data_IF_584462467056
#
_entry.id   IF_584462467056
#
_cell.length_a   1.000
_cell.length_b   1.000
_cell.length_c   1.000
_cell.angle_alpha   90.00
_cell.angle_beta   90.00
_cell.angle_gamma   90.00
#
_symmetry.space_group_name_H-M   'P 1'
#
loop_
_entity.id
_entity.type
_entity.pdbx_description
1 polymer ?
#
# COMPACT_ATOMS: atom_id res chain seq x y z
N UNK A 1 -15.50 8.64 8.33
CA UNK A 1 -14.97 7.92 8.40
C UNK A 1 -14.45 6.63 7.02
N UNK A 2 -13.42 7.38 6.96
CA UNK A 2 -12.95 6.43 5.62
C UNK A 2 -12.51 5.13 5.93
N UNK A 3 -12.19 3.89 5.51
CA UNK A 3 -11.69 2.26 5.53
C UNK A 3 -10.53 2.47 5.04
N UNK A 4 -9.49 2.01 6.01
CA UNK A 4 -8.84 1.68 5.53
C UNK A 4 -7.98 1.23 4.30
N UNK A 5 -9.08 0.14 3.75
CA UNK A 5 -9.41 -0.54 2.58
C UNK A 5 -9.40 0.67 1.69
N UNK A 6 -10.30 1.51 1.47
CA UNK A 6 -9.78 2.94 0.50
C UNK A 6 -8.84 3.47 0.38
N UNK A 7 -7.94 3.80 1.86
CA UNK A 7 -6.77 4.60 1.64
C UNK A 7 -5.82 3.66 0.66
N UNK A 8 -5.69 2.22 1.15
CA UNK A 8 -5.30 1.09 0.34
C UNK A 8 -5.67 1.34 -1.45
N UNK A 9 -6.45 1.26 -1.76
CA UNK A 9 -7.00 1.51 -2.96
C UNK A 9 -6.68 2.63 -4.01
N UNK A 10 -7.03 3.85 -3.17
CA UNK A 10 -6.69 4.96 -3.70
C UNK A 10 -4.97 5.41 -3.59
N UNK A 11 -4.13 4.91 -3.03
CA UNK A 11 -2.58 4.79 -2.98
C UNK A 11 -2.35 3.93 -4.56
N UNK A 12 -2.88 2.47 -4.37
CA UNK A 12 -2.77 2.09 -5.87
C UNK A 12 -3.07 2.58 -6.92
N UNK A 13 -4.34 3.16 -6.84
CA UNK A 13 -4.49 3.82 -8.20
C UNK A 13 -4.05 5.19 -8.52
N UNK A 14 -2.73 5.40 -7.73
CA UNK A 14 -2.07 6.67 -8.01
C UNK A 14 -0.93 6.08 -8.56
N UNK A 15 -0.62 4.53 -8.30
CA UNK A 15 0.59 3.89 -8.87
C UNK A 15 0.71 4.55 -10.41
N UNK A 16 1.85 4.75 -10.94
CA UNK A 16 1.73 4.12 -12.55
C UNK A 16 2.32 3.41 -12.87
N UNK A 17 1.63 3.01 -14.29
CA UNK A 17 2.23 1.88 -15.18
C UNK A 17 3.58 1.20 -14.77
N UNK A 18 4.64 1.81 -14.60
CA UNK A 18 5.68 1.43 -14.58
C UNK A 18 6.01 1.13 -13.17
N UNK A 19 5.58 1.29 -11.86
CA UNK A 19 5.51 1.11 -11.06
C UNK A 19 4.92 -0.28 -10.65
N UNK A 20 4.40 -1.39 -11.36
CA UNK A 20 4.16 -2.70 -11.05
C UNK A 20 3.82 -3.39 -12.02
N UNK A 21 4.13 -4.88 -11.77
CA UNK A 21 4.34 -5.83 -12.82
C UNK A 21 3.47 -5.86 -13.71
N UNK A 22 3.98 -6.02 -14.76
CA UNK A 22 2.50 -6.88 -15.71
C UNK A 22 1.83 -7.73 -15.45
N UNK A 23 2.00 -8.62 -15.01
CA UNK A 23 1.25 -9.68 -14.05
C UNK A 23 0.03 -8.96 -13.01
N UNK A 24 0.57 -7.91 -12.32
CA UNK A 24 -0.27 -7.24 -11.45
C UNK A 24 -1.65 -6.64 -12.17
N UNK A 25 -1.35 -5.98 -13.76
CA UNK A 25 -2.22 -5.48 -14.29
C UNK A 25 -3.49 -6.37 -15.10
N UNK A 26 -3.43 -7.87 -14.03
CA UNK A 26 -4.01 -9.16 -14.95
C UNK A 26 -5.04 -9.23 -13.29
N UNK A 27 -3.92 -8.85 -12.24
CA UNK A 27 -4.23 -9.50 -10.98
C UNK A 27 -5.29 -8.13 -10.34
N UNK A 28 -5.09 -7.26 -10.70
CA UNK A 28 -5.28 -5.97 -10.09
C UNK A 28 -6.96 -5.53 -10.07
N UNK A 29 -7.62 -6.45 -10.87
CA UNK A 29 -9.20 -6.00 -10.99
C UNK A 29 -9.73 -7.09 -10.15
N UNK A 30 -9.39 -8.30 -9.60
CA UNK A 30 -10.14 -9.37 -8.71
C UNK A 30 -9.13 -8.61 -7.11
N UNK A 31 -7.94 -8.29 -7.43
CA UNK A 31 -7.28 -7.67 -5.92
C UNK A 31 -7.93 -6.19 -5.29
N UNK A 32 -8.71 -5.62 -6.03
CA UNK A 32 -9.32 -4.72 -5.95
C UNK A 32 -10.82 -4.84 -5.10
N UNK A 33 -11.30 -5.94 -6.23
CA UNK A 33 -12.75 -6.47 -5.30
C UNK A 33 -12.47 -6.88 -4.11
N UNK A 34 -11.40 -7.59 -3.55
CA UNK A 34 -10.69 -8.45 -2.24
C UNK A 34 -10.49 -7.87 -1.38
N UNK A 35 -9.98 -6.45 -1.83
CA UNK A 35 -9.26 -5.59 -0.74
C UNK A 35 -10.97 -4.60 -0.13
N UNK A 36 -11.74 -4.40 -1.19
CA UNK A 36 -13.17 -3.81 -1.01
C UNK A 36 -14.00 -4.70 -0.14
N UNK A 37 -13.94 -5.88 -0.18
CA UNK A 37 -14.57 -6.86 0.56
C UNK A 37 -14.02 -7.27 2.15
N UNK A 38 -12.74 -6.82 2.31
CA UNK A 38 -11.77 -7.29 3.28
C UNK A 38 -12.06 -6.64 4.19
N UNK A 39 -12.97 -7.25 5.50
CA UNK A 39 -13.19 -6.61 6.75
C UNK A 39 -12.34 -6.73 8.00
N UNK A 40 -11.40 -8.10 7.79
CA UNK A 40 -10.67 -8.45 8.43
C UNK A 40 -9.06 -7.47 8.92
N UNK A 41 -8.01 -6.73 9.31
CA UNK A 41 -7.42 -6.41 8.95
C UNK A 41 -5.95 -7.14 8.93
N UNK A 42 -5.70 -8.39 8.82
CA UNK A 42 -4.94 -9.28 8.67
C UNK A 42 -5.14 -10.01 7.16
N UNK A 43 -6.61 -9.25 6.74
CA UNK A 43 -6.40 -10.00 5.40
C UNK A 43 -6.03 -8.98 4.55
N UNK A 44 -6.38 -7.08 5.18
CA UNK A 44 -6.06 -6.16 3.86
C UNK A 44 -4.14 -5.80 4.68
N UNK A 45 -3.53 -6.55 5.63
CA UNK A 45 -1.72 -6.47 5.62
C UNK A 45 -1.60 -7.61 4.28
N UNK A 46 -2.35 -8.73 4.24
CA UNK A 46 -2.14 -10.09 3.04
C UNK A 46 -2.10 -8.96 1.85
N UNK A 47 -3.30 -8.61 1.95
CA UNK A 47 -2.89 -7.43 0.48
C UNK A 47 -2.19 -6.55 0.10
N UNK A 48 -1.89 -6.40 1.18
CA UNK A 48 -0.73 -4.86 1.25
C UNK A 48 0.78 -5.87 0.90
N UNK A 49 0.88 -6.89 1.63
CA UNK A 49 2.04 -7.39 1.00
C UNK A 49 1.78 -7.92 -0.44
N UNK A 50 0.81 -8.58 -1.17
CA UNK A 50 0.86 -8.88 -2.37
C UNK A 50 0.94 -7.83 -3.28
N UNK A 51 0.35 -6.42 -3.06
CA UNK A 51 0.57 -4.96 -4.19
C UNK A 51 2.22 -4.74 -3.87
N UNK A 52 2.96 -4.56 -2.47
CA UNK A 52 4.54 -4.83 -2.60
C UNK A 52 5.36 -6.07 -3.12
N UNK A 53 4.73 -6.87 -3.53
CA UNK A 53 5.46 -7.74 -3.96
C UNK A 53 5.45 -7.97 -5.41
N UNK A 54 4.49 -6.93 -6.27
CA UNK A 54 4.44 -6.54 -7.22
C UNK A 54 4.74 -5.13 -7.90
N UNK A 55 5.15 -4.45 -6.87
CA UNK A 55 5.75 -3.44 -7.45
C UNK A 55 7.15 -3.77 -8.09
N UNK A 56 7.71 -2.85 -8.86
CA UNK A 56 8.83 -2.99 -9.58
C UNK A 56 10.15 -2.67 -8.96
N UNK A 57 11.09 -3.24 -8.77
CA UNK A 57 12.08 -2.87 -8.11
C UNK A 57 12.91 -1.39 -8.12
N UNK A 58 12.48 -0.65 -9.41
CA UNK A 58 13.02 0.60 -9.51
C UNK A 58 11.65 1.49 -8.68
N UNK A 59 10.35 0.62 -8.69
CA UNK A 59 9.47 1.52 -7.87
C UNK A 59 9.72 1.47 -6.80
N UNK A 60 10.12 1.09 -5.85
CA UNK A 60 10.79 1.64 -4.52
C UNK A 60 12.08 1.80 -4.24
N UNK A 61 12.50 2.25 -3.28
CA UNK A 61 13.62 3.07 -2.42
C UNK A 61 14.63 1.48 -2.73
N UNK A 62 16.25 2.14 -3.17
CA UNK A 62 16.94 0.69 -2.79
C UNK A 62 17.26 0.69 -1.34
N UNK A 63 17.21 0.85 -0.63
CA UNK A 63 16.93 0.00 0.94
C UNK A 63 15.85 -0.25 1.28
N UNK A 64 14.91 -0.54 0.49
CA UNK A 64 13.43 -0.94 0.66
C UNK A 64 13.95 -2.30 0.90
N UNK A 65 14.47 -2.87 -0.10
CA UNK A 65 15.12 -4.29 -0.20
C UNK A 65 15.74 -5.22 1.11
N UNK A 66 15.97 -4.00 2.16
CA UNK A 66 16.45 -4.68 2.65
C UNK A 66 15.24 -4.84 4.38
N UNK A 67 14.68 -3.86 4.19
CA UNK A 67 13.88 -3.89 4.96
C UNK A 67 12.14 -4.43 4.94
N UNK A 68 11.97 -4.67 3.32
CA UNK A 68 10.90 -5.61 3.16
C UNK A 68 10.45 -6.53 4.06
N UNK A 69 12.16 -7.97 3.83
CA UNK A 69 11.51 -8.82 4.99
C UNK A 69 11.00 -8.56 5.84
N UNK A 70 11.43 -7.79 7.20
CA UNK A 70 10.98 -7.47 8.27
C UNK A 70 9.57 -6.81 8.23
N UNK A 71 9.39 -5.90 7.13
CA UNK A 71 8.18 -5.28 7.19
C UNK A 71 7.13 -6.34 6.46
N UNK A 72 7.56 -7.51 5.56
CA UNK A 72 6.47 -8.79 5.29
C UNK A 72 6.16 -9.41 6.69
N UNK A 73 7.28 -9.31 7.78
CA UNK A 73 7.22 -10.36 8.49
C UNK A 73 6.50 -9.56 9.62
N UNK A 74 6.37 -8.07 9.69
CA UNK A 74 5.26 -7.11 10.42
C UNK A 74 3.76 -7.21 10.04
N UNK A 75 3.74 -7.24 8.33
CA UNK A 75 2.55 -7.19 8.25
C UNK A 75 1.63 -8.83 8.33
N UNK A 76 2.45 -9.96 8.43
CA UNK A 76 1.35 -10.95 8.28
C UNK A 76 1.82 -10.79 10.16
N UNK A 77 1.58 -10.38 10.99
CA UNK A 77 1.62 -10.37 12.60
C UNK A 77 0.84 -9.26 12.54
N UNK A 78 0.27 -8.22 11.49
CA UNK A 78 -0.42 -6.91 11.84
C UNK A 78 -2.40 -7.66 12.09
N UNK A 79 -2.70 -7.41 13.16
CA UNK A 79 -4.01 -7.98 13.46
C UNK A 79 -4.71 -6.82 13.97
N UNK A 80 -4.71 -5.70 13.33
CA UNK A 80 -5.27 -3.86 13.74
C UNK A 80 -5.10 -3.59 12.71
N UNK A 81 -6.51 -2.53 12.71
CA UNK A 81 -5.86 -1.22 11.75
C UNK A 81 -4.62 -0.22 11.66
N UNK A 82 -4.66 -0.43 12.90
CA UNK A 82 -3.08 0.28 13.61
C UNK A 82 -2.01 -0.06 12.59
N UNK A 83 -1.98 -1.16 12.64
CA UNK A 83 -0.41 -1.74 12.50
C UNK A 83 -0.63 -1.62 11.16
N UNK A 84 -1.77 -1.57 10.32
CA UNK A 84 -1.76 -1.85 8.85
C UNK A 84 -1.67 -0.55 8.28
N UNK A 85 -2.24 0.54 9.09
CA UNK A 85 -1.98 2.03 8.43
C UNK A 85 -0.49 2.37 8.34
N UNK A 86 0.04 2.12 9.83
CA UNK A 86 1.56 2.63 9.72
C UNK A 86 2.36 1.54 8.62
N UNK A 87 1.86 0.75 8.17
CA UNK A 87 2.78 -0.06 7.14
C UNK A 87 2.35 0.26 6.02
N UNK A 88 1.63 0.49 5.64
CA UNK A 88 1.23 0.90 4.21
C UNK A 88 1.70 2.90 4.16
N UNK A 89 1.87 3.60 5.01
CA UNK A 89 2.59 4.36 5.10
C UNK A 89 3.86 4.31 4.92
N UNK A 90 4.73 3.80 5.48
CA UNK A 90 5.69 2.86 5.46
C UNK A 90 6.20 2.54 4.13
N UNK A 91 5.35 1.68 2.97
CA UNK A 91 5.50 1.17 1.91
C UNK A 91 5.37 2.95 1.08
N UNK A 92 4.18 3.61 1.10
CA UNK A 92 3.93 4.80 0.36
C UNK A 92 5.38 5.68 0.77
N UNK A 93 6.02 5.83 1.87
CA UNK A 93 7.09 6.57 2.18
C UNK A 93 8.44 6.30 1.65
N UNK A 94 8.46 4.93 0.78
CA UNK A 94 9.39 3.64 0.44
C UNK A 94 9.16 3.85 -0.98
N UNK A 95 7.91 4.36 -1.70
CA UNK A 95 7.82 3.98 -2.97
C UNK A 95 8.03 5.44 -3.90
N UNK A 96 8.71 5.21 -4.65
CA UNK A 96 9.48 6.54 -5.59
C UNK A 96 8.63 7.35 -6.32
N UNK A 97 8.67 8.76 -5.93
CA UNK A 97 7.95 9.76 -6.60
C UNK A 97 7.84 9.68 -8.25
N UNK A 98 9.01 8.93 -8.43
CA UNK A 98 9.39 8.50 -10.07
C UNK A 98 7.87 7.65 -10.96
N UNK A 99 7.56 7.16 -9.62
CA UNK A 99 6.17 6.16 -10.62
C UNK A 99 4.96 6.41 -9.17
N UNK A 100 5.29 7.27 -9.21
CA UNK A 100 3.90 7.97 -8.74
C UNK A 100 3.13 8.85 -9.30
N UNK A 101 1.73 9.39 -9.49
CA UNK A 101 0.85 10.00 -10.16
C UNK A 101 1.25 12.11 -9.65
N UNK A 102 1.73 12.60 -10.73
CA UNK A 102 2.35 13.78 -10.77
C UNK A 102 1.21 14.37 -9.72
N UNK A 103 0.04 14.11 -9.53
CA UNK A 103 -1.88 14.78 -8.96
C UNK A 103 -1.58 14.07 -7.07
N UNK A 104 -0.64 13.17 -6.70
CA UNK A 104 -0.42 12.29 -5.61
C UNK A 104 0.39 13.03 -4.83
N UNK A 105 0.98 13.93 -5.00
CA UNK A 105 1.70 14.97 -4.01
C UNK A 105 0.59 16.12 -3.66
N UNK A 106 -0.91 16.63 -4.60
CA UNK A 106 -1.83 17.15 -3.65
C UNK A 106 -2.43 16.49 -2.74
N UNK A 107 -2.88 14.85 -3.39
CA UNK A 107 -3.54 14.45 -2.59
C UNK A 107 -3.18 13.64 -0.96
N UNK A 108 -1.28 13.08 -1.29
CA UNK A 108 -0.84 12.74 -0.02
C UNK A 108 -1.09 13.07 1.11
N UNK A 109 -1.10 14.58 1.09
CA UNK A 109 -0.84 15.55 2.87
C UNK A 109 -2.32 14.74 3.23
N UNK A 110 -3.44 15.00 2.59
CA UNK A 110 -4.69 14.78 3.46
C UNK A 110 -5.11 13.29 3.48
N UNK A 111 -4.55 11.97 2.84
CA UNK A 111 -4.06 10.90 2.87
C UNK A 111 -3.72 10.22 4.10
N UNK A 112 -2.63 11.27 4.37
CA UNK A 112 -1.15 11.27 5.43
C UNK A 112 -2.24 11.27 6.67
N UNK A 113 -2.65 12.34 6.61
CA UNK A 113 -4.09 12.95 7.89
C UNK A 113 -5.10 11.95 8.21
N UNK A 114 -5.53 11.27 7.05
CA UNK A 114 -6.21 10.11 7.33
C UNK A 114 -6.21 8.61 7.83
N UNK A 115 -5.04 8.54 7.36
CA UNK A 115 -3.92 7.46 7.55
C UNK A 115 -3.54 7.85 9.40
N UNK A 116 -3.05 9.02 9.98
CA UNK A 116 -3.08 8.84 11.55
C UNK A 116 -4.16 8.84 12.33
N UNK A 117 -5.42 9.06 11.75
CA UNK A 117 -6.81 8.83 12.35
C UNK A 117 -6.95 7.44 12.84
N UNK A 118 -6.09 6.59 12.16
CA UNK A 118 -6.08 5.57 12.67
C UNK A 118 -5.39 4.60 13.98
N UNK A 119 -3.86 5.71 14.26
CA UNK A 119 -3.28 5.62 14.91
C UNK A 119 -3.40 6.28 16.84
N UNK A 120 -5.20 7.05 16.57
CA UNK A 120 -5.09 7.58 18.12
C UNK A 120 -5.93 6.61 18.14
#
# INVERSE_FOLDING_TARGET
MVELNQLLLEFESNLTREAVTKEWKERRDSWVREVQAAVEPSQLAEYLVELESDLDREAVQTHWKQRRESWVEECQAASTTEEVSILLLELESNTTWEVVADEWEDIRESWVQEMYEFNE
#
